data_IF_928064140183
#
_entry.id   IF_928064140183
#
_cell.length_a   1.000
_cell.length_b   1.000
_cell.length_c   1.000
_cell.angle_alpha   90.00
_cell.angle_beta   90.00
_cell.angle_gamma   90.00
#
_symmetry.space_group_name_H-M   'P 1'
#
loop_
_entity.id
_entity.type
_entity.pdbx_description
1 polymer ?
#
# COMPACT_ATOMS: atom_id res chain seq x y z
N UNK A 1 -0.38 13.71 21.73
CA UNK A 1 -0.82 12.99 20.39
C UNK A 1 0.63 13.84 19.15
N UNK A 2 1.01 14.56 19.19
CA UNK A 2 2.27 14.65 18.32
C UNK A 2 3.42 13.91 18.41
N UNK A 3 4.06 14.12 19.90
CA UNK A 3 5.32 13.46 20.09
C UNK A 3 4.79 12.15 19.74
N UNK A 4 4.09 11.46 20.21
CA UNK A 4 3.67 9.82 19.61
C UNK A 4 3.53 9.89 17.91
N UNK A 5 3.62 10.49 17.59
CA UNK A 5 3.39 10.68 15.64
C UNK A 5 4.65 10.17 15.42
N UNK A 6 5.77 11.44 16.03
CA UNK A 6 6.95 11.63 15.66
C UNK A 6 7.64 10.59 15.89
N UNK A 7 7.17 10.14 17.12
CA UNK A 7 7.93 8.40 17.57
C UNK A 7 7.71 7.30 16.46
N UNK A 8 6.55 7.29 16.63
CA UNK A 8 5.90 6.43 15.45
C UNK A 8 6.67 6.19 14.18
N UNK A 9 7.17 8.13 13.69
CA UNK A 9 7.93 7.91 12.40
C UNK A 9 9.65 8.00 12.86
N UNK A 10 9.82 7.46 13.73
CA UNK A 10 11.07 7.38 13.74
C UNK A 10 11.16 6.08 14.02
N UNK A 11 10.35 5.30 14.62
CA UNK A 11 10.67 3.94 14.82
C UNK A 11 10.24 3.04 13.67
N UNK A 12 9.52 3.69 12.68
CA UNK A 12 9.08 2.81 11.45
C UNK A 12 10.35 2.20 10.70
N UNK A 13 10.64 1.31 10.54
CA UNK A 13 11.53 0.33 9.33
C UNK A 13 11.73 0.84 7.98
N UNK A 14 12.74 0.03 7.68
CA UNK A 14 13.22 1.04 5.88
C UNK A 14 11.99 -0.21 5.32
N UNK A 15 11.48 -0.86 5.65
CA UNK A 15 10.50 -1.41 4.45
C UNK A 15 9.50 -1.36 4.83
N UNK A 16 8.84 -0.55 6.02
CA UNK A 16 7.87 0.33 6.25
C UNK A 16 6.90 -0.47 7.50
N UNK A 17 7.43 -1.55 7.81
CA UNK A 17 7.02 -2.28 9.43
C UNK A 17 7.24 -1.98 10.12
N UNK A 18 6.52 -2.02 11.43
CA UNK A 18 6.38 -1.78 13.10
C UNK A 18 7.13 -3.09 13.75
N UNK A 19 7.44 -2.88 14.39
CA UNK A 19 8.17 -4.02 15.41
C UNK A 19 6.98 -4.17 16.56
N UNK A 20 7.49 -5.47 16.69
CA UNK A 20 5.66 -5.90 17.69
C UNK A 20 6.52 -6.25 19.12
N UNK A 21 6.13 -4.99 19.93
CA UNK A 21 7.00 -5.04 21.33
C UNK A 21 6.18 -6.42 22.20
N UNK A 22 5.16 -7.10 22.19
CA UNK A 22 4.12 -7.70 22.37
C UNK A 22 3.26 -8.66 22.04
N UNK A 23 3.62 -8.83 20.56
CA UNK A 23 3.07 -10.13 19.59
C UNK A 23 3.95 -10.11 18.57
N UNK A 24 3.92 -11.69 18.32
CA UNK A 24 4.69 -11.74 17.33
C UNK A 24 4.29 -11.30 15.87
N UNK A 25 5.01 -10.40 15.26
CA UNK A 25 6.14 -9.66 15.38
C UNK A 25 5.36 -8.36 14.60
N UNK A 26 6.17 -8.54 13.42
CA UNK A 26 6.25 -7.25 12.13
C UNK A 26 4.29 -6.88 11.81
N UNK A 27 3.76 -7.88 11.52
CA UNK A 27 2.37 -7.85 11.29
C UNK A 27 1.37 -7.28 12.44
N UNK A 28 1.77 -7.63 13.73
CA UNK A 28 1.34 -7.18 14.99
C UNK A 28 1.48 -5.96 15.19
N UNK A 29 2.69 -5.06 15.40
CA UNK A 29 2.91 -4.05 15.28
C UNK A 29 2.62 -3.19 14.22
N UNK A 30 2.87 -3.47 13.12
CA UNK A 30 2.19 -2.62 11.58
C UNK A 30 0.51 -2.72 11.86
N UNK A 31 0.03 -3.60 11.84
CA UNK A 31 -1.55 -3.99 12.16
C UNK A 31 -1.58 -2.97 13.37
N UNK A 32 -1.17 -2.38 14.30
CA UNK A 32 -1.85 -1.79 15.75
C UNK A 32 -1.38 -0.60 15.07
N UNK A 33 -0.14 -0.16 14.30
CA UNK A 33 -0.01 1.68 13.90
C UNK A 33 -0.93 2.07 13.22
N UNK A 34 -1.24 1.46 12.36
CA UNK A 34 -2.28 1.92 10.89
C UNK A 34 -3.67 2.73 11.37
N UNK A 35 -4.27 1.52 12.14
CA UNK A 35 -5.79 1.97 12.49
C UNK A 35 -5.14 3.29 13.67
N UNK A 36 -4.38 3.54 14.54
CA UNK A 36 -3.86 4.35 15.29
C UNK A 36 -3.92 5.86 14.50
N UNK A 37 -3.11 5.69 13.31
CA UNK A 37 -2.22 6.86 12.70
C UNK A 37 -4.26 6.80 12.24
N UNK A 38 -4.89 6.58 11.62
CA UNK A 38 -6.00 6.80 11.23
C UNK A 38 -7.16 7.36 12.80
N UNK A 39 -7.02 7.04 13.18
CA UNK A 39 -7.66 7.36 14.59
C UNK A 39 -7.50 8.94 14.56
N UNK A 40 -6.51 9.43 15.15
CA UNK A 40 -5.45 10.38 15.32
C UNK A 40 -5.78 11.53 14.03
N UNK A 41 -6.11 10.98 12.85
CA UNK A 41 -6.52 11.86 11.75
C UNK A 41 -5.31 11.84 10.58
N UNK A 42 -5.06 11.36 10.94
CA UNK A 42 -3.21 10.79 10.05
C UNK A 42 -3.52 11.10 8.57
N UNK A 43 -3.21 11.50 7.77
CA UNK A 43 -3.15 11.46 6.51
C UNK A 43 -2.47 10.41 5.26
N UNK A 44 -3.82 9.13 5.18
CA UNK A 44 -3.32 7.80 5.16
C UNK A 44 -2.40 7.53 3.91
N UNK A 45 -2.45 8.88 3.06
CA UNK A 45 -2.12 8.91 1.63
C UNK A 45 -0.32 9.35 1.73
N UNK A 46 0.04 9.64 2.83
CA UNK A 46 1.75 9.78 3.07
C UNK A 46 2.40 8.96 2.83
N UNK A 47 3.09 9.14 2.31
CA UNK A 47 4.13 8.11 1.91
C UNK A 47 4.90 7.02 2.82
N UNK A 48 5.01 7.30 4.28
CA UNK A 48 5.09 6.35 5.19
C UNK A 48 4.10 5.19 5.40
N UNK A 49 2.69 6.26 5.44
CA UNK A 49 1.72 5.18 5.53
C UNK A 49 1.75 4.18 4.40
N UNK A 50 1.69 4.98 3.09
CA UNK A 50 1.74 3.76 2.02
C UNK A 50 2.91 2.90 1.76
N UNK A 51 4.08 3.18 2.75
CA UNK A 51 4.99 1.93 2.64
C UNK A 51 4.19 0.71 3.84
N UNK A 52 3.99 1.00 5.01
CA UNK A 52 3.56 0.10 5.36
C UNK A 52 2.38 -0.94 4.70
N UNK A 53 1.54 0.29 4.68
CA UNK A 53 0.27 -0.77 3.48
C UNK A 53 0.75 -1.70 2.52
N UNK A 54 1.93 -1.35 1.83
CA UNK A 54 2.41 -2.27 1.01
C UNK A 54 3.07 -3.15 1.31
N UNK A 55 3.87 -2.77 2.55
CA UNK A 55 4.06 -4.15 2.92
C UNK A 55 3.71 -4.95 3.54
N UNK A 56 2.38 -5.01 4.13
CA UNK A 56 1.25 -5.54 4.56
C UNK A 56 0.65 -6.64 3.25
N UNK A 57 0.25 -5.67 1.88
CA UNK A 57 0.14 -6.36 0.87
C UNK A 57 1.50 -7.48 0.37
N UNK A 58 2.42 -7.47 0.83
CA UNK A 58 3.70 -7.87 -0.15
C UNK A 58 3.88 -9.41 1.42
N UNK A 59 3.23 -9.07 1.93
CA UNK A 59 3.35 -10.16 3.70
C UNK A 59 2.17 -11.07 3.81
N UNK A 60 0.80 -10.71 3.14
CA UNK A 60 -0.56 -11.49 2.86
C UNK A 60 0.20 -13.05 2.07
N UNK A 61 -0.89 -14.00 2.81
CA UNK A 61 -0.39 -14.96 2.44
C UNK A 61 -1.46 -15.67 1.10
N UNK A 62 -1.26 -16.91 0.22
CA UNK A 62 -1.93 -17.06 -0.97
C UNK A 62 -2.91 -17.16 -0.23
N UNK A 63 -4.01 -17.39 0.86
CA UNK A 63 -5.18 -17.89 1.17
C UNK A 63 -5.72 -16.48 1.88
N UNK A 64 -5.13 -15.42 1.52
CA UNK A 64 -5.99 -13.65 2.21
C UNK A 64 -5.20 -13.48 3.17
N UNK A 65 -4.58 -14.69 4.13
CA UNK A 65 -4.27 -14.21 5.85
C UNK A 65 -2.97 -14.01 5.81
N UNK A 66 -2.50 -13.59 7.15
CA UNK A 66 -1.24 -12.94 7.70
C UNK A 66 -0.87 -13.80 8.44
N UNK A 67 0.56 -14.12 8.83
CA UNK A 67 1.38 -15.00 10.03
C UNK A 67 2.61 -14.75 9.94
N UNK A 68 2.86 -14.32 10.96
CA UNK A 68 4.18 -14.63 11.14
C UNK A 68 5.01 -15.73 12.33
N UNK A 69 5.92 -16.43 12.29
CA UNK A 69 6.43 -17.71 13.16
C UNK A 69 6.97 -16.52 14.33
N UNK A 70 7.39 -17.50 15.36
CA UNK A 70 8.63 -16.68 16.51
C UNK A 70 9.79 -16.56 16.18
N UNK A 71 10.11 -16.99 15.19
CA UNK A 71 11.75 -17.06 14.46
C UNK A 71 11.47 -15.84 13.76
N UNK A 72 10.65 -14.79 13.41
CA UNK A 72 10.66 -13.30 13.07
C UNK A 72 10.99 -12.55 14.19
N UNK A 73 11.78 -12.76 15.54
CA UNK A 73 12.63 -12.25 16.72
C UNK A 73 13.69 -12.66 16.31
N UNK A 74 14.32 -13.19 15.53
CA UNK A 74 15.57 -13.97 15.14
C UNK A 74 16.59 -13.14 14.24
N UNK A 75 17.81 -11.70 14.21
CA UNK A 75 17.79 -11.05 13.53
C UNK A 75 18.75 -11.47 12.13
N UNK A 76 19.21 -12.72 12.34
CA UNK A 76 19.76 -13.37 11.82
C UNK A 76 18.55 -14.09 10.49
N UNK A 77 17.57 -13.85 11.24
CA UNK A 77 16.59 -15.05 9.84
C UNK A 77 15.25 -13.91 9.75
N UNK A 78 15.68 -12.75 9.86
CA UNK A 78 14.71 -11.74 9.86
C UNK A 78 15.58 -11.38 8.09
N UNK A 79 15.50 -12.14 7.31
CA UNK A 79 16.12 -12.16 5.77
C UNK A 79 15.33 -11.59 4.66
N UNK A 80 14.66 -10.25 5.02
CA UNK A 80 14.20 -9.26 4.24
C UNK A 80 15.66 -8.09 4.17
N UNK A 81 16.50 -8.54 4.24
CA UNK A 81 17.82 -7.26 3.87
C UNK A 81 17.77 -7.42 2.73
N UNK A 82 17.01 -6.51 1.79
CA UNK A 82 17.41 -6.05 0.22
C UNK A 82 17.41 -7.43 -0.76
N UNK A 83 15.98 -7.17 -1.07
CA UNK A 83 15.68 -7.38 -2.83
C UNK A 83 15.55 -5.83 -3.88
N UNK A 84 15.95 -5.94 -4.14
CA UNK A 84 16.85 -4.62 -5.33
C UNK A 84 15.34 -4.90 -6.13
N UNK A 85 15.24 -2.79 -6.31
CA UNK A 85 14.33 -2.12 -7.25
C UNK A 85 13.99 -2.82 -8.67
N UNK A 86 13.51 -3.95 -9.02
CA UNK A 86 12.74 -4.27 -10.88
C UNK A 86 11.68 -4.29 -10.36
N UNK A 87 10.66 -3.57 -10.83
CA UNK A 87 9.79 -3.95 -12.52
C UNK A 87 8.24 -4.52 -11.88
N UNK A 88 8.68 -5.01 -11.04
CA UNK A 88 7.18 -5.79 -10.19
C UNK A 88 5.99 -5.21 -9.89
N UNK A 89 6.24 -4.25 -9.20
CA UNK A 89 4.88 -3.01 -8.80
C UNK A 89 4.28 -2.55 -9.82
N UNK A 90 4.82 -2.05 -10.89
CA UNK A 90 3.94 -1.46 -11.64
C UNK A 90 3.03 -2.00 -12.11
N UNK A 91 3.00 -3.71 -12.58
CA UNK A 91 2.74 -5.04 -13.22
C UNK A 91 1.55 -5.09 -12.20
N UNK A 92 1.04 -5.24 -11.09
CA UNK A 92 0.34 -5.03 -10.11
C UNK A 92 -0.91 -4.12 -9.98
N UNK A 93 -0.16 -2.87 -9.97
CA UNK A 93 -1.12 -1.36 -10.57
C UNK A 93 -2.18 -1.84 -11.32
N UNK A 94 -1.55 -1.98 -12.48
CA UNK A 94 -2.22 -2.13 -13.89
C UNK A 94 -3.01 -3.73 -13.64
N UNK A 95 -2.79 -4.47 -12.72
CA UNK A 95 -3.97 -5.76 -12.79
C UNK A 95 -5.28 -5.73 -12.29
N UNK A 96 -5.06 -4.69 -11.11
CA UNK A 96 -6.36 -4.31 -10.14
C UNK A 96 -6.75 -2.81 -11.10
N UNK A 97 -7.14 -2.65 -12.44
CA UNK A 97 -8.26 -2.43 -12.81
C UNK A 97 -9.33 -3.10 -12.52
N UNK A 98 -10.51 -2.51 -11.23
CA UNK A 98 -11.57 -2.90 -11.44
C UNK A 98 -12.20 -2.77 -9.84
N UNK A 99 -12.53 -1.91 -9.43
CA UNK A 99 -14.20 -1.19 -9.03
C UNK A 99 -14.18 0.21 -8.34
N UNK A 100 -15.12 1.20 -9.65
CA UNK A 100 -15.41 2.33 -9.24
C UNK A 100 -15.30 2.63 -8.19
N UNK A 101 -15.01 4.15 -8.05
CA UNK A 101 -15.43 5.51 -7.38
C UNK A 101 -14.68 6.78 -8.05
N UNK A 102 -15.90 7.82 -8.54
CA UNK A 102 -15.89 9.11 -9.27
C UNK A 102 -15.83 8.88 -10.08
N UNK A 103 -17.16 9.02 -10.67
CA UNK A 103 -17.75 9.73 -11.62
C UNK A 103 -17.30 10.79 -11.79
N UNK A 104 -16.53 11.58 -12.48
CA UNK A 104 -16.31 13.41 -12.58
C UNK A 104 -16.83 13.39 -13.90
N UNK A 105 -17.86 14.06 -13.65
CA UNK A 105 -18.46 14.63 -15.78
C UNK A 105 -17.56 14.71 -16.70
N UNK A 106 -17.76 14.30 -17.79
CA UNK A 106 -17.05 14.93 -18.73
C UNK A 106 -18.21 16.38 -19.34
N UNK A 107 -17.24 17.27 -19.27
CA UNK A 107 -17.95 19.00 -20.01
C UNK A 107 -17.20 18.36 -21.35
N UNK A 108 -19.00 19.13 -21.59
CA UNK A 108 -19.12 18.68 -23.01
C UNK A 108 -17.88 19.55 -24.22
N UNK A 109 -17.22 18.52 -24.85
CA UNK A 109 -16.57 19.05 -26.63
C UNK A 109 -17.59 18.30 -27.12
N UNK A 110 -18.76 18.64 -28.10
CA UNK A 110 -19.36 18.97 -29.15
C UNK A 110 -17.84 18.80 -30.53
N UNK A 111 -18.11 18.28 -31.16
CA UNK A 111 -17.02 17.59 -32.51
C UNK A 111 -18.55 18.36 -33.45
N UNK A 112 -17.81 19.21 -34.15
CA UNK A 112 -18.71 19.72 -35.44
C UNK A 112 -18.56 18.89 -36.28
N UNK A 113 -19.48 19.02 -37.31
CA UNK A 113 -19.70 18.04 -38.60
C UNK A 113 -19.07 18.46 -39.90
N UNK A 114 -17.94 17.47 -40.04
CA UNK A 114 -17.72 17.88 -41.43
C UNK A 114 -16.84 16.07 -41.77
N UNK A 115 -17.08 15.51 -42.80
CA UNK A 115 -16.51 14.40 -44.32
C UNK A 115 -16.96 13.18 -43.41
N UNK A 116 -18.21 12.53 -43.92
CA UNK A 116 -18.42 10.91 -44.43
C UNK A 116 -17.45 11.12 -45.53
N UNK A 117 -16.90 9.80 -45.84
CA UNK A 117 -16.74 9.01 -47.31
C UNK A 117 -17.66 8.11 -47.11
N UNK A 118 -18.62 8.06 -48.53
CA UNK A 118 -19.44 7.28 -49.12
C UNK A 118 -19.09 5.89 -48.76
N UNK A 119 -20.27 5.00 -49.09
CA UNK A 119 -20.34 3.71 -49.11
C UNK A 119 -19.89 3.04 -50.68
N UNK A 120 -19.11 1.99 -50.69
CA UNK A 120 -18.92 1.80 -51.60
C UNK A 120 -20.23 0.23 -51.91
N UNK A 121 -20.42 -0.08 -52.63
CA UNK A 121 -21.39 -1.22 -52.97
C UNK A 121 -21.06 -2.57 -53.27
#
# INVERSE_FOLDING_TARGET
VRRALDYLRSEQRPDGSWWGRWGVNHIYGTGAALPALKAVGEEMTRPYVRRAVRWLIQKQNEDGGWGETCESYDPARDIDKAWDNSEGAVAAVKALGGLQLFRIERQSVTPEPSEQPRAKR
#
